data_IF_365118131130
#
_entry.id   IF_365118131130
#
_cell.length_a   1.000
_cell.length_b   1.000
_cell.length_c   1.000
_cell.angle_alpha   90.00
_cell.angle_beta   90.00
_cell.angle_gamma   90.00
#
_symmetry.space_group_name_H-M   'P 1'
#
loop_
_entity.id
_entity.type
_entity.pdbx_description
1 polymer ?
#
# COMPACT_ATOMS: atom_id res chain seq x y z
N UNK A 1 -21.81 -5.61 23.58
CA UNK A 1 -20.61 -5.04 23.14
C UNK A 1 -20.11 -4.30 24.92
N UNK A 2 -18.75 -4.98 25.47
CA UNK A 2 -18.61 -4.50 26.80
C UNK A 2 -17.63 -3.53 26.69
N UNK A 3 -18.32 -2.01 27.19
CA UNK A 3 -18.11 -1.30 27.58
C UNK A 3 -16.24 -1.19 27.91
N UNK A 4 -15.67 -2.26 28.42
CA UNK A 4 -14.51 -1.98 29.23
C UNK A 4 -13.17 -2.69 28.29
N UNK A 5 -13.60 -3.15 27.19
CA UNK A 5 -12.29 -3.95 26.00
C UNK A 5 -12.51 -3.22 24.74
N UNK A 6 -12.21 -1.75 24.92
CA UNK A 6 -11.61 -0.75 24.08
C UNK A 6 -10.24 -0.90 23.55
N UNK A 7 -10.59 -1.18 21.90
CA UNK A 7 -9.54 -1.63 21.59
C UNK A 7 -8.04 -0.64 21.54
N UNK A 8 -8.41 0.53 22.29
CA UNK A 8 -7.00 1.56 22.31
C UNK A 8 -6.68 1.50 23.56
N UNK A 9 -7.00 0.69 24.69
CA UNK A 9 -6.97 0.30 25.62
C UNK A 9 -5.70 -0.46 25.62
N UNK A 10 -5.49 -0.95 24.79
CA UNK A 10 -4.05 -2.17 24.91
C UNK A 10 -3.55 -1.68 23.92
N UNK A 11 -2.01 -2.01 23.34
CA UNK A 11 -1.03 -1.89 22.69
C UNK A 11 -1.57 -2.70 21.37
N UNK A 12 -0.97 -2.16 20.18
CA UNK A 12 -1.03 -3.21 19.68
C UNK A 12 -0.43 -4.47 19.62
N UNK A 13 -0.44 -5.47 18.70
CA UNK A 13 0.35 -6.62 18.83
C UNK A 13 1.59 -6.07 18.11
N UNK A 14 2.91 -6.56 18.81
CA UNK A 14 4.13 -6.57 18.35
C UNK A 14 4.44 -6.81 16.88
N UNK A 15 4.04 -7.93 16.48
CA UNK A 15 3.93 -8.72 14.95
C UNK A 15 2.84 -7.36 13.98
N UNK A 16 2.11 -7.06 14.51
CA UNK A 16 0.99 -6.12 13.55
C UNK A 16 1.86 -4.55 13.76
N UNK A 17 1.87 -4.29 14.90
CA UNK A 17 2.91 -3.24 14.54
C UNK A 17 4.40 -2.89 13.33
N UNK A 18 4.93 -3.87 13.97
CA UNK A 18 6.60 -4.24 12.91
C UNK A 18 6.11 -4.42 11.64
N UNK A 19 5.00 -4.66 11.24
CA UNK A 19 4.12 -4.76 10.00
C UNK A 19 3.56 -3.34 9.61
N UNK A 20 3.35 -2.31 10.25
CA UNK A 20 2.58 -1.36 9.93
C UNK A 20 3.86 -0.24 10.17
N UNK A 21 4.67 -0.65 10.89
CA UNK A 21 5.97 0.34 11.25
C UNK A 21 7.27 -0.14 9.10
N UNK A 22 6.90 -1.32 8.80
CA UNK A 22 7.79 -1.36 7.38
C UNK A 22 6.51 -0.55 6.25
N UNK A 23 5.41 -0.71 6.62
CA UNK A 23 4.35 -0.33 5.29
C UNK A 23 4.59 0.99 5.68
N UNK A 24 4.73 1.93 6.56
CA UNK A 24 4.77 3.50 7.08
C UNK A 24 6.26 3.63 6.67
N UNK A 25 7.21 3.03 6.68
CA UNK A 25 8.74 3.38 6.23
C UNK A 25 8.88 3.49 4.84
N UNK A 26 7.97 2.48 4.27
CA UNK A 26 8.50 2.06 2.52
C UNK A 26 7.81 3.23 2.02
N UNK A 27 8.45 3.85 1.17
CA UNK A 27 8.44 5.53 0.18
C UNK A 27 7.56 4.88 -0.55
N UNK A 28 6.24 5.44 -0.91
CA UNK A 28 5.18 5.38 -2.15
C UNK A 28 4.83 6.62 -2.58
N UNK A 29 5.11 7.52 -3.16
CA UNK A 29 4.11 8.66 -3.18
C UNK A 29 3.86 8.20 -4.65
N UNK A 30 2.76 8.64 -4.53
CA UNK A 30 1.94 8.67 -5.66
C UNK A 30 2.44 8.38 -7.43
N UNK A 31 2.21 7.63 -8.24
CA UNK A 31 2.53 7.40 -9.15
C UNK A 31 4.02 6.69 -9.33
N UNK A 32 5.21 6.52 -7.73
CA UNK A 32 6.14 5.70 -7.43
C UNK A 32 6.12 5.07 -6.44
N UNK A 33 5.14 3.72 -6.51
CA UNK A 33 4.58 2.76 -5.78
C UNK A 33 5.45 1.50 -5.18
N UNK A 34 6.36 1.72 -6.09
CA UNK A 34 7.32 0.22 -6.24
C UNK A 34 7.58 -0.41 -5.25
N UNK A 35 8.02 0.51 -4.16
CA UNK A 35 9.25 0.01 -3.31
C UNK A 35 8.04 -0.63 -2.15
N UNK A 36 6.96 0.29 -1.71
CA UNK A 36 5.74 -0.58 -1.22
C UNK A 36 5.29 -2.01 -1.53
N UNK A 37 4.69 -1.87 -3.41
CA UNK A 37 4.85 -3.09 -3.59
C UNK A 37 5.43 -4.25 -3.67
N UNK A 38 6.34 -4.25 -4.11
CA UNK A 38 7.39 -4.90 -4.82
C UNK A 38 8.63 -5.47 -3.34
N UNK A 39 8.42 -4.10 -2.67
CA UNK A 39 9.43 -4.36 -1.04
C UNK A 39 8.65 -4.44 0.00
N UNK A 40 7.37 -4.75 0.18
CA UNK A 40 6.90 -5.04 1.14
C UNK A 40 5.51 -5.49 1.19
N UNK A 41 4.79 -5.22 0.21
CA UNK A 41 3.22 -5.89 0.38
C UNK A 41 3.10 -7.29 -0.68
N UNK A 42 4.73 -7.44 -1.48
CA UNK A 42 4.32 -8.63 -2.25
C UNK A 42 4.87 -9.64 -1.50
N UNK A 43 5.96 -9.11 -1.11
CA UNK A 43 6.58 -10.30 -0.08
C UNK A 43 5.99 -10.73 1.15
N UNK A 44 4.93 -9.56 1.59
CA UNK A 44 4.19 -10.12 2.58
C UNK A 44 2.99 -11.42 2.72
N UNK A 45 2.49 -10.98 1.17
CA UNK A 45 1.01 -11.94 0.92
C UNK A 45 2.03 -13.00 0.33
N UNK A 46 3.34 -13.50 -0.32
CA UNK A 46 4.04 -15.07 -0.93
C UNK A 46 4.51 -15.41 0.65
N UNK A 47 4.39 -14.69 2.17
CA UNK A 47 4.94 -15.53 3.26
C UNK A 47 3.88 -16.07 3.59
N UNK A 48 2.29 -15.60 2.98
CA UNK A 48 0.82 -16.12 3.69
C UNK A 48 0.22 -17.29 2.84
N UNK A 49 0.18 -17.03 1.54
CA UNK A 49 -0.46 -17.06 0.58
C UNK A 49 -0.08 -18.66 0.37
N UNK A 50 -0.96 -19.64 0.33
CA UNK A 50 -1.33 -20.89 -0.28
C UNK A 50 -0.15 -20.88 -1.75
N UNK A 51 0.03 -22.10 -2.05
CA UNK A 51 0.96 -22.10 -2.96
C UNK A 51 -0.18 -22.02 -4.24
N UNK A 52 -1.65 -22.17 -4.45
CA UNK A 52 -2.48 -22.08 -5.28
C UNK A 52 -3.22 -20.63 -5.72
N UNK A 53 -3.05 -19.83 -4.35
CA UNK A 53 -2.96 -18.10 -4.57
C UNK A 53 -2.11 -17.73 -5.92
N UNK A 54 -3.08 -16.33 -6.56
CA UNK A 54 -2.23 -15.96 -7.39
C UNK A 54 -1.72 -14.31 -7.24
N UNK A 55 -0.66 -13.87 -7.25
CA UNK A 55 -0.86 -12.42 -7.41
C UNK A 55 -0.55 -12.34 -8.74
N UNK A 56 -1.49 -11.29 -8.85
CA UNK A 56 -1.40 -10.31 -10.39
C UNK A 56 -0.67 -9.53 -9.88
N UNK A 57 0.03 -8.89 -11.21
CA UNK A 57 0.30 -7.63 -11.66
C UNK A 57 0.20 -7.17 -13.25
N UNK A 58 -0.58 -6.05 -13.29
CA UNK A 58 -0.77 -5.01 -14.46
C UNK A 58 -0.04 -4.52 -14.79
N UNK A 59 0.27 -4.86 -16.41
CA UNK A 59 1.84 -3.75 -17.08
C UNK A 59 1.28 -2.29 -17.34
N UNK A 60 2.27 -1.53 -16.08
CA UNK A 60 2.09 0.25 -16.16
C UNK A 60 1.09 0.64 -14.79
N UNK A 61 0.83 -0.40 -14.04
CA UNK A 61 0.16 -0.03 -12.52
C UNK A 61 1.42 -0.75 -11.45
N UNK A 62 1.43 -0.25 -10.70
CA UNK A 62 2.27 -0.74 -9.68
C UNK A 62 1.08 -1.81 -8.51
N UNK A 63 -0.20 -1.77 -8.55
CA UNK A 63 -1.08 -2.19 -7.79
C UNK A 63 -0.48 -3.99 -7.85
N UNK A 64 -1.04 -4.33 -6.96
CA UNK A 64 -1.19 -6.16 -7.03
C UNK A 64 -2.38 -6.51 -6.95
N UNK A 65 -2.77 -7.51 -7.14
CA UNK A 65 -4.57 -7.92 -6.80
C UNK A 65 -3.63 -9.78 -6.38
N UNK A 66 -3.93 -9.95 -4.87
CA UNK A 66 -3.79 -11.42 -4.84
C UNK A 66 -5.38 -11.90 -5.17
N UNK A 67 -5.48 -12.75 -6.07
CA UNK A 67 -6.42 -13.92 -6.22
C UNK A 67 -6.56 -15.12 -5.25
N UNK A 68 -7.34 -15.52 -4.45
CA UNK A 68 -7.32 -16.90 -3.55
C UNK A 68 -8.17 -18.17 -4.37
N UNK A 69 -8.45 -17.68 -5.53
CA UNK A 69 -9.11 -19.03 -6.63
C UNK A 69 -9.16 -18.50 -7.80
N UNK A 70 -8.00 -18.91 -8.38
CA UNK A 70 -7.87 -18.53 -9.60
C UNK A 70 -8.99 -19.25 -10.28
N UNK A 71 -9.34 -19.04 -11.11
CA UNK A 71 -10.41 -19.15 -12.52
C UNK A 71 -11.64 -19.97 -12.27
N UNK A 72 -12.26 -20.13 -10.32
CA UNK A 72 -13.53 -20.36 -9.63
C UNK A 72 -14.30 -19.14 -10.14
N UNK A 73 -15.10 -19.31 -11.42
CA UNK A 73 -15.99 -18.18 -11.46
C UNK A 73 -17.60 -18.49 -11.22
N UNK A 74 -17.23 -20.22 -10.40
CA UNK A 74 -18.77 -20.16 -10.03
C UNK A 74 -18.90 -19.76 -8.15
N UNK A 75 -17.92 -19.21 -7.56
CA UNK A 75 -17.95 -18.40 -6.14
C UNK A 75 -18.14 -17.24 -6.08
N UNK A 76 -18.96 -16.72 -5.09
CA UNK A 76 -18.83 -15.37 -4.60
C UNK A 76 -17.58 -14.84 -4.76
N UNK A 77 -17.51 -13.25 -5.64
CA UNK A 77 -16.65 -12.68 -5.47
C UNK A 77 -16.62 -11.50 -4.65
N UNK A 78 -15.75 -11.26 -3.82
CA UNK A 78 -15.49 -10.35 -2.74
C UNK A 78 -14.03 -9.67 -2.99
N UNK A 79 -14.20 -8.29 -3.32
CA UNK A 79 -13.17 -7.63 -3.29
C UNK A 79 -12.62 -6.12 -1.94
N UNK A 80 -11.36 -6.56 -1.54
CA UNK A 80 -10.89 -5.55 -0.87
C UNK A 80 -9.89 -4.89 -1.38
N UNK A 81 -10.21 -3.50 -1.26
CA UNK A 81 -8.98 -2.46 -2.35
C UNK A 81 -8.56 -1.72 -0.82
N UNK A 82 -7.36 -1.33 -1.11
CA UNK A 82 -6.30 -0.14 -0.47
C UNK A 82 -5.64 0.29 -1.19
N UNK A 83 -5.86 1.47 -0.94
CA UNK A 83 -4.67 2.74 -1.47
C UNK A 83 -3.08 2.16 -0.54
N UNK A 84 -2.14 2.18 -1.88
CA UNK A 84 -0.99 1.61 -1.29
C UNK A 84 0.02 3.38 -1.67
N UNK A 85 -0.29 3.86 -2.17
CA UNK A 85 0.12 5.63 -2.08
C UNK A 85 0.07 6.47 -0.93
N UNK A 86 1.33 7.57 -1.07
CA UNK A 86 1.27 8.61 0.06
C UNK A 86 0.92 9.80 -0.59
N UNK A 87 0.77 10.98 0.23
CA UNK A 87 1.04 12.00 -0.38
C UNK A 87 2.60 12.59 -0.56
N UNK A 88 3.02 13.19 -1.86
CA UNK A 88 4.17 13.66 -2.14
C UNK A 88 4.05 14.68 -2.56
N UNK A 89 5.67 15.41 -2.23
CA UNK A 89 5.96 16.59 -2.57
C UNK A 89 6.50 16.14 -4.10
N UNK A 90 6.70 17.13 -4.67
CA UNK A 90 7.58 17.07 -6.46
C UNK A 90 8.77 18.31 -6.25
N UNK A 91 9.63 17.60 -7.47
CA UNK A 91 10.43 18.81 -7.44
C UNK A 91 9.90 19.28 -8.65
N UNK A 92 9.77 21.15 -8.79
CA UNK A 92 9.47 21.80 -9.98
C UNK A 92 10.87 22.63 -10.58
N UNK A 93 11.38 22.69 -10.01
CA UNK A 93 12.59 23.61 -10.14
C UNK A 93 13.42 23.95 -8.96
N UNK A 94 14.94 24.11 -9.46
CA UNK A 94 16.03 24.39 -8.82
C UNK A 94 16.69 25.49 -9.13
N UNK A 95 16.53 26.65 -8.01
CA UNK A 95 17.00 28.08 -8.17
C UNK A 95 18.65 27.91 -8.14
N UNK A 96 19.43 29.25 -9.15
CA UNK A 96 20.35 29.63 -9.09
C UNK A 96 21.48 29.12 -7.73
N UNK A 97 20.55 29.95 -6.71
CA UNK A 97 21.13 29.82 -5.04
C UNK A 97 20.87 27.92 -4.53
N UNK A 98 20.70 26.95 -5.27
CA UNK A 98 20.73 25.76 -4.99
C UNK A 98 19.34 25.40 -4.28
N UNK A 99 18.27 26.16 -4.04
CA UNK A 99 16.84 26.35 -2.87
C UNK A 99 15.83 25.36 -4.09
N UNK A 100 15.70 24.45 -4.12
CA UNK A 100 14.47 23.69 -4.56
C UNK A 100 13.46 24.09 -4.44
N UNK A 101 12.48 24.40 -5.67
CA UNK A 101 10.86 24.85 -4.99
C UNK A 101 9.93 23.44 -6.00
N UNK A 102 9.35 23.01 -4.66
CA UNK A 102 8.09 21.74 -4.22
C UNK A 102 6.84 21.94 -4.81
N UNK A 103 6.16 21.67 -5.58
CA UNK A 103 4.58 21.50 -5.77
C UNK A 103 4.29 20.55 -4.66
N UNK A 104 3.34 20.96 -4.10
CA UNK A 104 2.47 20.73 -3.24
C UNK A 104 1.21 19.75 -4.10
N UNK A 105 1.36 18.61 -4.85
CA UNK A 105 0.24 17.77 -5.36
C UNK A 105 -0.75 17.19 -4.29
N UNK A 106 -1.05 17.59 -3.71
CA UNK A 106 -1.93 16.72 -2.67
C UNK A 106 -3.49 16.37 -2.88
N UNK A 107 -3.76 16.65 -4.11
CA UNK A 107 -5.08 16.07 -4.58
C UNK A 107 -4.95 15.95 -5.87
N UNK A 108 -5.49 14.89 -6.52
CA UNK A 108 -5.68 13.52 -7.90
C UNK A 108 -6.15 15.66 -8.64
N UNK A 109 -6.47 15.25 -9.57
CA UNK A 109 -6.89 16.03 -10.60
C UNK A 109 -8.38 15.84 -10.63
N UNK A 110 -9.40 17.11 -10.59
CA UNK A 110 -10.63 16.57 -11.18
C UNK A 110 -10.88 15.97 -12.42
N UNK A 111 -11.37 14.85 -12.41
CA UNK A 111 -11.52 14.23 -14.08
C UNK A 111 -12.12 14.75 -14.97
#
# INVERSE_FOLDING_TARGET
>A
MNETNKPWAQPMPEQQFSLMRQILDAPSPIGLEGAMTYGVLKPYFERFAPGDWHLHQYKGHAGVVLDTHPGRDDLLKVMIIGHADKIRMQVRSISDDGKIWINTDASCPPC
#
